data_IF_264623647746
#
_entry.id   IF_264623647746
#
_cell.length_a   1.000
_cell.length_b   1.000
_cell.length_c   1.000
_cell.angle_alpha   90.00
_cell.angle_beta   90.00
_cell.angle_gamma   90.00
#
_symmetry.space_group_name_H-M   'P 1'
#
loop_
_entity.id
_entity.type
_entity.pdbx_description
1 polymer ?
#
# COMPACT_ATOMS: atom_id res chain seq x y z
N UNK A 1 -6.84 -32.02 -5.05
CA UNK A 1 -8.12 -31.63 -3.29
C UNK A 1 -8.16 -30.45 -3.99
N UNK A 2 -9.02 -29.69 -3.72
CA UNK A 2 -9.91 -28.36 -3.37
C UNK A 2 -9.27 -27.77 -2.20
N UNK A 3 -7.94 -26.30 -2.82
CA UNK A 3 -7.75 -26.01 -1.75
C UNK A 3 -9.22 -25.11 -1.31
N UNK A 4 -8.92 -25.22 0.25
CA UNK A 4 -9.90 -24.82 1.25
C UNK A 4 -9.80 -23.05 1.35
N UNK A 5 -11.00 -22.50 0.88
CA UNK A 5 -10.46 -21.32 0.81
C UNK A 5 -10.88 -20.61 2.29
N UNK A 6 -10.00 -19.48 2.23
CA UNK A 6 -10.27 -18.11 3.65
C UNK A 6 -11.68 -18.24 3.70
N UNK A 7 -12.12 -18.19 4.88
CA UNK A 7 -12.97 -17.28 5.37
C UNK A 7 -13.52 -16.81 6.64
N UNK A 8 -12.17 -16.63 6.96
CA UNK A 8 -11.93 -15.91 8.31
C UNK A 8 -10.23 -15.38 8.11
N UNK A 9 -10.18 -13.92 8.41
CA UNK A 9 -8.81 -13.09 7.86
C UNK A 9 -8.66 -12.24 8.93
N UNK A 10 -7.45 -11.69 9.15
CA UNK A 10 -6.81 -10.47 10.14
C UNK A 10 -6.26 -10.06 8.78
N UNK A 11 -6.72 -8.71 9.06
CA UNK A 11 -6.04 -7.68 8.33
C UNK A 11 -4.75 -7.11 8.98
N UNK A 12 -4.21 -7.23 9.36
CA UNK A 12 -2.29 -6.69 9.57
C UNK A 12 -2.61 -5.22 8.97
N UNK A 13 -3.22 -4.54 9.54
CA UNK A 13 -2.77 -2.84 9.34
C UNK A 13 -3.70 -2.13 10.28
N UNK A 14 -3.08 -0.85 10.54
CA UNK A 14 -3.56 -0.09 10.72
C UNK A 14 -4.30 1.50 10.48
N UNK A 15 -3.71 1.57 9.35
CA UNK A 15 -3.98 2.45 8.33
C UNK A 15 -5.98 1.90 7.75
N UNK A 16 -6.64 2.90 7.62
CA UNK A 16 -7.70 3.18 7.48
C UNK A 16 -8.13 2.88 6.11
N UNK A 17 -7.27 3.85 5.29
CA UNK A 17 -7.03 3.53 3.65
C UNK A 17 -6.98 2.11 3.32
N UNK A 18 -5.44 1.54 3.95
CA UNK A 18 -5.72 0.23 3.52
C UNK A 18 -6.19 -0.50 3.58
N UNK A 19 -6.82 -1.17 4.74
CA UNK A 19 -8.15 -1.83 5.17
C UNK A 19 -9.19 -1.67 4.30
N UNK A 20 -9.53 -0.59 4.22
CA UNK A 20 -10.79 -0.11 3.16
C UNK A 20 -10.40 -0.55 1.92
N UNK A 21 -9.56 -0.67 1.40
CA UNK A 21 -8.79 -1.17 -0.01
C UNK A 21 -8.83 -2.68 0.08
N UNK A 22 -8.32 -3.65 0.80
CA UNK A 22 -8.23 -5.04 0.51
C UNK A 22 -9.72 -5.27 1.17
N UNK A 23 -11.00 -4.43 2.09
CA UNK A 23 -11.87 -5.43 2.53
C UNK A 23 -12.27 -4.83 1.16
N UNK A 24 -12.52 -4.24 0.22
CA UNK A 24 -13.00 -4.38 -0.95
C UNK A 24 -13.02 -5.11 -1.89
N UNK A 25 -11.68 -5.48 -1.97
CA UNK A 25 -10.88 -6.82 -2.81
C UNK A 25 -11.44 -7.83 -2.60
N UNK A 26 -12.08 -8.15 -1.49
CA UNK A 26 -12.06 -9.52 -0.54
C UNK A 26 -13.36 -10.00 -0.84
N UNK A 27 -14.15 -10.82 -1.74
CA UNK A 27 -15.16 -11.14 -1.15
C UNK A 27 -16.18 -11.14 -0.02
N UNK A 28 -17.22 -10.95 -0.13
CA UNK A 28 -18.19 -10.75 0.80
C UNK A 28 -18.40 -11.48 2.06
N UNK A 29 -18.31 -12.83 1.49
CA UNK A 29 -18.69 -13.57 2.42
C UNK A 29 -17.03 -14.28 3.77
N UNK A 30 -15.67 -13.04 3.11
CA UNK A 30 -15.12 -12.98 4.10
C UNK A 30 -14.96 -12.34 5.24
N UNK A 31 -14.74 -13.14 6.60
CA UNK A 31 -15.02 -12.08 7.86
C UNK A 31 -13.69 -12.20 7.99
N UNK A 32 -13.70 -10.72 8.85
CA UNK A 32 -12.36 -9.95 8.74
C UNK A 32 -12.20 -8.84 10.00
N UNK A 33 -11.10 -9.24 10.67
CA UNK A 33 -10.74 -8.69 11.96
C UNK A 33 -9.54 -7.82 11.65
N UNK A 34 -9.24 -6.98 12.09
CA UNK A 34 -8.12 -6.11 12.51
C UNK A 34 -7.56 -5.50 13.60
N UNK A 35 -6.28 -4.96 13.95
CA UNK A 35 -5.57 -4.48 14.98
C UNK A 35 -6.68 -4.10 16.37
N UNK A 36 -7.59 -2.85 15.60
CA UNK A 36 -8.74 -2.08 16.25
C UNK A 36 -9.56 -3.20 17.43
N UNK A 37 -10.02 -4.45 16.59
CA UNK A 37 -10.69 -5.38 17.07
C UNK A 37 -10.29 -5.62 18.04
N UNK A 38 -8.79 -5.96 18.41
CA UNK A 38 -8.04 -7.36 19.78
C UNK A 38 -7.24 -5.59 20.66
N UNK A 39 -7.04 -4.63 20.35
CA UNK A 39 -6.32 -3.67 20.34
C UNK A 39 -4.53 -3.70 20.49
N UNK A 40 -4.80 -4.52 19.32
CA UNK A 40 -3.03 -4.53 18.97
C UNK A 40 -2.32 -4.18 17.96
N UNK A 41 -0.98 -3.10 18.50
CA UNK A 41 -0.08 -2.74 18.02
C UNK A 41 0.75 -3.28 17.11
N UNK A 42 0.96 -2.35 15.61
CA UNK A 42 1.82 -3.17 14.86
C UNK A 42 3.12 -2.86 14.91
N UNK A 43 3.95 -4.34 15.03
CA UNK A 43 5.46 -4.44 14.92
C UNK A 43 5.83 -3.08 14.66
N UNK A 44 7.59 -3.36 14.98
CA UNK A 44 8.34 -2.38 13.90
C UNK A 44 8.55 -2.67 12.41
N UNK A 45 8.71 -2.02 11.66
CA UNK A 45 9.10 -2.19 10.07
C UNK A 45 10.34 -2.41 9.99
N UNK A 46 11.25 -3.42 10.60
CA UNK A 46 12.71 -3.42 10.51
C UNK A 46 13.33 -3.89 8.73
N UNK A 47 12.25 -3.99 8.19
CA UNK A 47 13.12 -4.98 6.70
C UNK A 47 13.36 -3.52 5.80
N UNK A 48 14.39 -4.27 4.83
CA UNK A 48 15.12 -3.72 4.08
C UNK A 48 14.00 -3.23 2.63
N UNK A 49 12.77 -4.03 2.65
CA UNK A 49 11.82 -3.90 1.14
C UNK A 49 10.61 -4.44 1.89
N UNK A 50 9.58 -3.93 0.83
CA UNK A 50 8.36 -4.19 1.38
C UNK A 50 8.10 -5.43 1.38
N UNK A 51 8.32 -6.46 0.97
CA UNK A 51 8.22 -7.90 0.99
C UNK A 51 8.60 -8.13 2.32
N UNK A 52 10.08 -7.59 2.78
CA UNK A 52 9.89 -8.19 4.41
C UNK A 52 9.44 -7.32 5.39
N UNK A 53 8.82 -6.41 5.02
CA UNK A 53 7.57 -5.14 6.36
C UNK A 53 6.63 -6.07 5.89
N UNK A 54 5.98 -6.54 4.71
CA UNK A 54 4.86 -7.46 5.08
C UNK A 54 4.68 -8.42 5.51
N UNK A 55 5.84 -9.04 5.17
CA UNK A 55 5.92 -10.69 6.23
C UNK A 55 6.56 -10.32 7.60
N UNK A 56 6.90 -9.89 8.17
CA UNK A 56 7.30 -9.17 9.48
C UNK A 56 5.58 -9.05 10.04
N UNK A 57 4.76 -8.21 9.58
CA UNK A 57 3.85 -7.64 9.94
C UNK A 57 2.68 -8.83 9.90
N UNK A 58 2.26 -9.44 8.97
CA UNK A 58 1.50 -10.78 8.35
C UNK A 58 1.90 -12.21 9.57
N UNK A 59 3.41 -12.10 10.04
CA UNK A 59 3.90 -13.16 10.61
C UNK A 59 3.38 -13.21 12.31
N UNK A 60 3.52 -11.62 12.56
CA UNK A 60 3.42 -11.01 14.11
C UNK A 60 2.01 -11.04 13.98
N UNK A 61 0.93 -10.85 13.58
CA UNK A 61 -0.34 -10.53 13.84
C UNK A 61 -0.90 -12.21 14.14
N UNK A 62 -0.24 -13.13 12.69
CA UNK A 62 -0.85 -14.52 12.63
C UNK A 62 -0.56 -15.19 14.15
N UNK A 63 0.78 -15.27 14.90
CA UNK A 63 1.35 -15.50 15.61
C UNK A 63 0.63 -15.08 17.03
N UNK A 64 -0.08 -14.41 17.27
CA UNK A 64 -0.89 -13.00 18.34
C UNK A 64 -1.94 -13.78 17.98
N UNK A 65 -2.70 -13.67 17.40
CA UNK A 65 -4.16 -13.91 16.55
C UNK A 65 -4.39 -15.51 16.85
N UNK A 66 -3.22 -16.10 16.18
CA UNK A 66 -3.86 -17.54 16.02
C UNK A 66 -4.74 -18.02 14.81
N UNK A 67 -4.75 -16.36 14.12
CA UNK A 67 -5.68 -16.04 12.59
C UNK A 67 -4.43 -16.41 11.92
N UNK A 68 -5.13 -16.89 10.53
CA UNK A 68 -4.77 -16.52 8.95
C UNK A 68 -4.40 -14.95 8.97
N UNK A 69 -3.44 -14.49 8.66
CA UNK A 69 -3.09 -13.45 8.95
C UNK A 69 -2.89 -12.47 7.17
N UNK A 70 -3.23 -11.52 6.93
CA UNK A 70 -2.84 -10.79 5.59
C UNK A 70 -2.59 -9.20 5.87
N UNK A 71 -1.26 -9.18 5.55
CA UNK A 71 -0.92 -7.85 5.81
C UNK A 71 -0.16 -7.27 4.51
N UNK A 72 -0.21 -5.82 4.54
CA UNK A 72 0.70 -5.04 3.21
C UNK A 72 1.43 -4.23 4.01
N UNK A 73 2.83 -4.25 2.86
CA UNK A 73 3.45 -2.85 3.14
C UNK A 73 3.62 -2.56 1.75
N UNK A 74 3.54 -1.16 1.59
CA UNK A 74 3.26 -0.19 0.35
C UNK A 74 3.77 1.10 0.50
N UNK A 75 4.31 1.92 -0.78
CA UNK A 75 4.54 3.20 -0.66
C UNK A 75 5.03 3.27 -2.26
N UNK A 76 5.59 4.79 -2.39
CA UNK A 76 5.60 5.37 -3.50
C UNK A 76 7.14 5.40 -4.06
N UNK A 77 7.85 5.26 -4.76
CA UNK A 77 8.79 5.08 -5.34
C UNK A 77 8.89 6.59 -6.34
N UNK A 78 10.05 7.47 -6.39
CA UNK A 78 10.07 8.37 -7.02
C UNK A 78 11.97 8.49 -7.99
N UNK A 79 12.16 8.15 -8.89
CA UNK A 79 13.24 7.66 -9.98
C UNK A 79 14.06 9.05 -9.89
N UNK A 80 13.96 10.15 -9.90
CA UNK A 80 14.28 11.70 -9.69
C UNK A 80 15.08 11.38 -8.25
N UNK A 81 14.92 10.85 -6.74
CA UNK A 81 15.00 11.11 -6.08
C UNK A 81 15.54 9.72 -4.92
N UNK A 82 16.10 8.61 -6.06
CA UNK A 82 16.70 7.58 -6.06
C UNK A 82 15.16 6.51 -5.12
N UNK A 83 14.09 6.57 -5.89
CA UNK A 83 13.43 5.85 -5.26
C UNK A 83 12.43 6.36 -3.89
N UNK A 84 13.28 7.08 -3.38
CA UNK A 84 12.81 7.70 -1.94
C UNK A 84 10.92 8.04 -2.35
N UNK A 85 10.22 8.66 -1.10
CA UNK A 85 10.70 7.98 0.11
C UNK A 85 10.04 6.25 0.19
N UNK A 86 10.07 5.65 -0.98
CA UNK A 86 9.98 3.66 -0.42
C UNK A 86 9.35 3.51 0.31
N UNK A 87 9.85 2.24 1.29
CA UNK A 87 9.75 1.70 2.30
C UNK A 87 9.70 2.73 3.70
N UNK A 88 9.81 4.22 3.76
CA UNK A 88 9.67 5.24 4.31
C UNK A 88 7.96 6.16 4.05
N UNK A 89 7.77 5.77 3.22
CA UNK A 89 6.16 6.42 2.90
C UNK A 89 5.51 6.85 3.71
N UNK A 90 5.00 6.12 4.35
CA UNK A 90 4.22 6.24 5.83
C UNK A 90 5.06 7.39 6.66
N UNK A 91 6.15 7.04 7.39
CA UNK A 91 7.05 7.30 8.13
C UNK A 91 7.20 9.11 7.56
N UNK A 92 7.18 9.55 7.05
CA UNK A 92 7.29 10.47 6.00
C UNK A 92 5.89 11.54 6.01
N UNK A 93 4.86 10.81 6.29
CA UNK A 93 4.05 11.50 7.31
C UNK A 93 3.67 12.19 8.46
N UNK A 94 4.62 11.87 8.81
CA UNK A 94 5.23 11.86 10.80
C UNK A 94 4.33 11.25 11.35
N UNK A 95 3.85 11.11 12.50
CA UNK A 95 3.07 10.67 13.69
C UNK A 95 1.80 10.29 13.76
N UNK A 96 1.27 11.33 13.22
CA UNK A 96 0.25 12.20 12.62
C UNK A 96 -0.22 11.52 11.66
N UNK A 97 0.33 10.88 10.94
CA UNK A 97 -0.33 10.48 9.05
C UNK A 97 -0.49 11.49 8.28
N UNK A 98 -0.04 12.96 8.46
CA UNK A 98 -0.61 14.22 7.73
C UNK A 98 0.53 13.96 6.54
N UNK A 99 -0.23 13.27 5.21
CA UNK A 99 0.51 13.26 3.88
C UNK A 99 0.22 14.60 3.51
N UNK A 100 -0.12 16.01 3.96
CA UNK A 100 0.58 16.92 3.33
C UNK A 100 1.64 17.15 3.59
N UNK A 101 2.33 16.71 4.71
CA UNK A 101 3.67 16.52 5.13
C UNK A 101 4.82 16.30 4.21
N UNK A 102 4.10 15.01 4.00
CA UNK A 102 5.02 14.23 3.05
C UNK A 102 4.87 14.15 1.82
N UNK A 103 4.14 14.83 1.32
CA UNK A 103 3.68 15.41 -0.05
C UNK A 103 4.64 17.01 -0.06
N UNK A 104 4.29 17.84 1.21
CA UNK A 104 5.29 18.87 0.74
C UNK A 104 6.98 18.48 0.80
N UNK A 105 7.01 17.69 1.62
CA UNK A 105 8.95 16.99 1.66
C UNK A 105 9.21 16.23 0.13
N UNK A 106 8.34 15.36 -0.59
CA UNK A 106 8.88 15.18 -2.04
C UNK A 106 8.51 16.16 -2.55
N UNK A 107 8.01 17.80 -2.92
CA UNK A 107 8.52 18.28 -3.53
C UNK A 107 9.54 19.29 -3.29
N UNK A 108 9.68 19.40 -2.34
CA UNK A 108 11.09 19.90 -1.67
C UNK A 108 12.30 19.12 -2.43
N UNK A 109 12.38 17.75 -1.94
CA UNK A 109 13.36 16.74 -2.33
C UNK A 109 13.55 16.82 -3.80
N UNK A 110 12.37 16.97 -5.09
CA UNK A 110 12.54 16.87 -6.42
C UNK A 110 13.43 17.97 -6.48
N UNK A 111 12.51 19.49 -5.83
CA UNK A 111 12.86 20.83 -6.26
C UNK A 111 14.75 21.09 -5.75
N UNK A 112 15.21 20.34 -5.12
CA UNK A 112 16.72 19.94 -4.53
C UNK A 112 17.77 19.35 -5.35
N UNK A 113 16.70 18.44 -6.39
CA UNK A 113 17.39 17.46 -7.69
C UNK A 113 17.29 18.07 -8.78
N UNK A 114 16.16 18.91 -8.81
CA UNK A 114 16.02 19.43 -10.13
C UNK A 114 15.21 20.79 -10.20
N UNK A 115 15.49 22.08 -10.23
CA UNK A 115 14.47 23.47 -9.72
C UNK A 115 13.73 23.11 -10.94
N UNK A 116 13.88 22.63 -12.16
CA UNK A 116 13.06 22.06 -13.30
C UNK A 116 11.58 21.13 -13.28
N UNK A 117 12.12 20.07 -12.45
CA UNK A 117 11.42 19.27 -11.99
C UNK A 117 10.20 18.77 -12.72
N UNK A 118 9.41 19.75 -12.98
CA UNK A 118 7.75 19.96 -13.14
C UNK A 118 8.16 19.85 -14.79
N UNK A 119 9.07 20.75 -15.49
CA UNK A 119 9.07 20.68 -16.92
C UNK A 119 9.11 19.14 -17.13
N UNK A 120 9.71 18.44 -16.91
CA UNK A 120 9.85 16.92 -17.87
C UNK A 120 8.97 15.94 -16.70
N UNK A 121 8.10 15.18 -17.10
CA UNK A 121 7.62 13.87 -16.90
C UNK A 121 8.75 12.97 -15.83
N UNK A 122 8.09 13.32 -14.31
CA UNK A 122 8.97 12.58 -13.70
C UNK A 122 8.06 11.22 -13.36
N UNK A 123 9.54 9.98 -13.76
CA UNK A 123 8.65 9.04 -13.28
C UNK A 123 8.58 8.30 -11.99
N UNK A 124 7.62 7.75 -11.29
CA UNK A 124 7.57 7.28 -9.55
C UNK A 124 6.48 6.06 -10.64
N UNK A 125 6.29 5.37 -8.97
CA UNK A 125 5.81 3.93 -8.66
C UNK A 125 4.48 3.89 -7.62
N UNK A 126 3.71 3.23 -7.60
CA UNK A 126 3.25 2.49 -6.78
C UNK A 126 4.11 1.19 -6.25
N UNK A 127 4.30 0.98 -5.04
CA UNK A 127 4.29 -0.65 -4.91
C UNK A 127 3.28 -0.94 -3.98
N UNK A 128 3.05 -2.88 -3.80
CA UNK A 128 2.38 -2.86 -2.74
C UNK A 128 2.66 -4.31 -2.52
N UNK A 129 3.08 -4.62 -1.40
CA UNK A 129 3.39 -6.18 -1.53
C UNK A 129 2.66 -6.47 -0.14
N UNK A 130 1.77 -7.91 -0.52
CA UNK A 130 1.24 -8.30 0.13
C UNK A 130 1.26 -9.80 0.75
N UNK A 131 1.17 -10.30 2.13
CA UNK A 131 1.85 -11.29 2.36
C UNK A 131 0.72 -11.84 3.25
N UNK A 132 0.44 -12.96 3.13
CA UNK A 132 -0.63 -14.28 3.34
C UNK A 132 0.25 -14.93 4.45
N UNK A 133 -0.16 -15.02 5.94
CA UNK A 133 1.17 -16.09 6.34
C UNK A 133 -0.61 -17.10 7.02
N UNK A 134 -0.15 -18.28 7.18
CA UNK A 134 -1.20 -19.20 8.20
C UNK A 134 -0.46 -19.18 9.31
N UNK A 135 -1.61 -20.09 10.13
CA UNK A 135 -1.00 -20.33 11.30
C UNK A 135 -0.23 -21.48 11.65
N UNK A 136 -0.05 -22.74 10.70
CA UNK A 136 0.79 -23.62 10.30
C UNK A 136 1.62 -22.91 9.75
N UNK A 137 2.75 -22.09 10.16
CA UNK A 137 3.70 -21.23 9.79
C UNK A 137 4.09 -20.94 8.31
N UNK A 138 3.16 -21.63 7.29
CA UNK A 138 2.96 -21.53 5.63
C UNK A 138 2.80 -20.17 5.57
N UNK A 139 3.84 -19.44 4.28
CA UNK A 139 3.44 -17.74 3.94
C UNK A 139 3.67 -17.87 2.18
N UNK A 140 2.87 -16.67 1.75
CA UNK A 140 3.46 -16.42 0.51
C UNK A 140 3.04 -14.72 0.27
N UNK A 141 4.33 -14.16 -0.07
CA UNK A 141 4.70 -12.62 -0.49
C UNK A 141 4.20 -12.75 -2.16
N UNK A 142 3.81 -11.82 -2.43
CA UNK A 142 3.14 -11.11 -3.87
C UNK A 142 3.42 -9.90 -4.21
N UNK A 143 4.02 -9.14 -5.32
CA UNK A 143 4.24 -7.82 -5.04
C UNK A 143 3.49 -7.56 -6.47
N UNK A 144 2.64 -6.40 -6.34
CA UNK A 144 2.26 -5.35 -7.20
C UNK A 144 2.82 -4.00 -7.45
N UNK A 145 2.98 -3.49 -8.62
CA UNK A 145 3.59 -2.13 -8.85
C UNK A 145 2.72 -1.61 -9.82
N UNK A 146 2.53 -0.53 -10.02
CA UNK A 146 1.62 0.48 -11.21
C UNK A 146 2.64 1.58 -11.15
N UNK A 147 3.12 1.57 -12.75
CA UNK A 147 3.58 2.70 -12.75
C UNK A 147 3.03 4.06 -13.16
N UNK A 148 3.93 5.00 -13.39
CA UNK A 148 3.13 6.69 -13.23
C UNK A 148 4.70 7.73 -13.06
N UNK A 149 3.82 8.92 -13.19
CA UNK A 149 4.47 10.18 -12.85
C UNK A 149 3.98 10.90 -11.74
N UNK A 150 4.52 11.72 -11.19
CA UNK A 150 4.12 12.91 -10.33
C UNK A 150 3.76 14.26 -10.63
N UNK A 151 2.40 14.83 -10.49
CA UNK A 151 1.82 15.74 -10.56
C UNK A 151 2.31 16.74 -10.08
N UNK A 152 2.91 18.02 -10.76
CA UNK A 152 3.31 19.33 -10.00
C UNK A 152 2.50 19.92 -9.22
N UNK A 153 1.19 19.57 -9.53
CA UNK A 153 0.41 20.02 -7.84
C UNK A 153 -0.25 18.97 -7.75
N UNK A 154 -0.74 18.80 -6.41
CA UNK A 154 -1.80 18.34 -5.78
C UNK A 154 -3.40 18.50 -6.17
N UNK A 155 -4.07 17.25 -6.95
CA UNK A 155 -5.07 17.25 -7.64
C UNK A 155 -6.20 16.26 -6.86
N UNK A 156 -7.56 16.64 -6.92
CA UNK A 156 -8.40 15.85 -6.28
C UNK A 156 -8.31 15.51 -4.41
N UNK A 157 -9.51 14.85 -4.08
CA UNK A 157 -9.48 14.45 -2.86
C UNK A 157 -9.78 13.29 -2.65
N UNK A 158 -9.86 12.27 -3.47
CA UNK A 158 -10.25 10.66 -3.16
C UNK A 158 -9.39 10.17 -2.88
N UNK A 159 -9.01 8.98 -2.57
CA UNK A 159 -7.94 7.92 -2.06
C UNK A 159 -7.35 8.37 -0.76
N UNK A 160 -6.04 7.78 -0.73
CA UNK A 160 -5.00 8.54 0.46
C UNK A 160 -3.85 8.70 0.02
N UNK A 161 -2.81 9.08 1.31
CA UNK A 161 -1.59 8.94 0.91
C UNK A 161 -0.98 10.05 -0.06
N UNK A 162 -0.30 9.64 -1.15
CA UNK A 162 0.27 10.39 -2.19
C UNK A 162 -0.57 10.22 -3.57
N UNK A 163 -1.66 9.78 -3.47
CA UNK A 163 -2.87 9.73 -3.84
C UNK A 163 -2.99 10.87 -5.25
N UNK A 164 -2.80 12.03 -4.28
CA UNK A 164 -3.58 13.46 -5.07
C UNK A 164 -2.37 13.97 -6.03
N UNK A 165 -0.81 13.39 -5.98
CA UNK A 165 0.08 13.76 -6.91
C UNK A 165 0.63 12.68 -7.71
N UNK A 166 -0.10 11.27 -7.59
CA UNK A 166 0.29 10.12 -8.59
C UNK A 166 -0.25 10.14 -9.75
N UNK A 167 0.13 10.24 -10.54
CA UNK A 167 -0.59 10.44 -11.91
C UNK A 167 -0.38 8.72 -12.52
N UNK A 168 -1.17 7.67 -12.55
CA UNK A 168 -1.03 6.25 -13.22
C UNK A 168 -0.47 6.24 -14.25
N UNK A 169 0.48 5.28 -15.47
CA UNK A 169 0.96 5.44 -16.52
C UNK A 169 -0.46 5.29 -17.66
N UNK A 170 -0.37 6.00 -18.71
CA UNK A 170 -2.06 6.14 -19.26
C UNK A 170 -3.16 7.03 -19.12
N UNK A 171 -2.93 7.53 -17.99
CA UNK A 171 -3.97 8.31 -17.53
C UNK A 171 -3.75 10.02 -17.75
N UNK A 172 -4.30 10.81 -17.75
CA UNK A 172 -3.91 12.19 -17.60
C UNK A 172 -4.49 13.07 -16.17
N UNK A 173 -5.06 11.92 -15.57
CA UNK A 173 -5.60 12.70 -13.74
C UNK A 173 -5.21 11.80 -12.56
N UNK A 174 -5.10 12.22 -11.59
CA UNK A 174 -4.24 12.16 -10.52
C UNK A 174 -5.31 10.64 -9.91
N UNK A 175 -4.79 9.59 -8.96
CA UNK A 175 -5.70 8.96 -8.05
C UNK A 175 -6.35 9.83 -7.35
N UNK A 176 -5.85 10.84 -6.86
CA UNK A 176 -6.99 11.69 -6.09
C UNK A 176 -8.34 12.55 -6.69
N UNK A 177 -8.15 12.14 -7.86
CA UNK A 177 -8.95 12.82 -8.82
C UNK A 177 -10.26 11.38 -9.59
N UNK A 178 -9.46 10.23 -9.16
CA UNK A 178 -10.33 9.12 -9.83
C UNK A 178 -11.55 8.70 -8.62
N UNK A 179 -12.37 8.21 -9.01
CA UNK A 179 -14.13 7.58 -8.52
C UNK A 179 -12.75 6.14 -7.45
N UNK A 180 -13.10 5.92 -6.63
CA UNK A 180 -12.45 5.09 -6.24
C UNK A 180 -12.39 3.73 -6.62
N UNK A 181 -13.89 3.61 -7.11
CA UNK A 181 -14.00 2.17 -8.26
C UNK A 181 -13.31 2.20 -9.49
N UNK A 182 -12.42 3.30 -9.86
CA UNK A 182 -11.76 3.36 -10.91
C UNK A 182 -10.00 2.45 -10.75
N UNK A 183 -10.00 3.21 -9.30
CA UNK A 183 -8.89 3.12 -8.93
C UNK A 183 -8.40 2.18 -8.61
N UNK A 184 -8.94 1.34 -7.81
CA UNK A 184 -9.14 -0.46 -6.91
C UNK A 184 -9.11 -1.55 -8.37
N UNK A 185 -9.39 -0.74 -9.53
CA UNK A 185 -9.39 -1.68 -10.81
C UNK A 185 -7.71 -1.51 -11.19
N UNK A 186 -7.16 -0.83 -11.42
CA UNK A 186 -5.74 -0.58 -11.55
C UNK A 186 -4.76 -0.14 -10.55
N UNK A 187 -5.03 -0.39 -9.40
CA UNK A 187 -3.59 0.37 -8.17
C UNK A 187 -2.84 -0.67 -8.14
N UNK A 188 -1.67 -0.58 -7.56
CA UNK A 188 -0.89 -1.70 -7.15
C UNK A 188 -1.40 -2.48 -6.06
N UNK A 189 -2.28 -2.24 -5.38
CA UNK A 189 -2.91 -3.44 -4.16
C UNK A 189 -3.56 -3.71 -4.72
N UNK A 190 -4.70 -3.56 -5.99
CA UNK A 190 -5.37 -4.87 -6.59
C UNK A 190 -4.36 -5.27 -7.82
N UNK A 191 -3.45 -5.53 -8.12
CA UNK A 191 -2.13 -5.81 -8.94
C UNK A 191 -1.96 -7.32 -8.20
N UNK A 192 -1.25 -6.44 -6.54
CA UNK A 192 -0.96 -7.60 -5.88
C UNK A 192 -1.40 -8.60 -5.62
N UNK A 193 -3.15 -8.34 -5.16
CA UNK A 193 -4.43 -9.53 -5.07
C UNK A 193 -5.19 -10.00 -5.65
N UNK A 194 -4.93 -9.85 -6.97
CA UNK A 194 -4.93 -10.75 -8.57
C UNK A 194 -3.67 -12.12 -8.17
N UNK A 195 -2.94 -11.79 -7.54
CA UNK A 195 -1.82 -13.33 -7.62
C UNK A 195 -2.55 -13.92 -6.60
N UNK A 196 -3.02 -13.55 -5.70
CA UNK A 196 -3.32 -14.49 -3.87
C UNK A 196 -5.05 -14.45 -3.94
N UNK A 197 -5.67 -14.06 -5.38
CA UNK A 197 -7.10 -14.09 -5.26
C UNK A 197 -8.20 -15.29 -5.46
N UNK A 198 -6.96 -16.48 -5.57
CA UNK A 198 -7.29 -17.46 -5.69
C UNK A 198 -7.37 -18.64 -4.49
N UNK A 199 -6.94 -17.95 -3.28
CA UNK A 199 -7.15 -18.49 -1.82
C UNK A 199 -8.34 -17.81 -1.15
N UNK A 200 -8.91 -16.95 -1.82
CA UNK A 200 -10.26 -16.43 -1.10
C UNK A 200 -11.87 -16.83 -1.63
#
# INVERSE_FOLDING_TARGET
MKKKKIINLFIGSNNRGKIKEIRDLLPKTVQILTPKHLNLNSPKETGKTFEENSFIKAKFFSKNTKKISLADDSGLEIDLINGEPGIYSARWAGKYNNFNIAIKKVYKKLMEKDKYWYKKKQKARFICALTIFWSNRKFITVKGKIEGSISKNKRGKNGFGYDPIFIPKNYKVTFGQMKPFKKYKIDHRYIAFKKIKKFF
#
